data_IF_555983296065
#
_entry.id   IF_555983296065
#
_cell.length_a   1.000
_cell.length_b   1.000
_cell.length_c   1.000
_cell.angle_alpha   90.00
_cell.angle_beta   90.00
_cell.angle_gamma   90.00
#
_symmetry.space_group_name_H-M   'P 1'
#
loop_
_entity.id
_entity.type
_entity.pdbx_description
1 polymer ?
#
# COMPACT_ATOMS: atom_id res chain seq x y z
N UNK A 1 -1.30 36.75 -62.46
CA UNK A 1 -0.68 35.59 -62.24
C UNK A 1 0.39 35.98 -60.96
N UNK A 2 1.53 37.21 -61.29
CA UNK A 2 2.07 37.76 -60.23
C UNK A 2 1.80 37.48 -58.58
N UNK A 3 0.11 38.13 -58.52
CA UNK A 3 -0.39 38.52 -57.24
C UNK A 3 -0.30 37.36 -56.61
N UNK A 4 -1.03 36.22 -57.18
CA UNK A 4 -1.81 35.14 -57.05
C UNK A 4 -0.23 33.87 -56.49
N UNK A 5 0.73 34.31 -57.09
CA UNK A 5 1.90 33.57 -56.69
C UNK A 5 2.42 34.03 -55.66
N UNK A 6 2.46 35.63 -55.33
CA UNK A 6 2.84 35.94 -54.32
C UNK A 6 2.22 35.49 -52.74
N UNK A 7 0.71 35.57 -52.98
CA UNK A 7 -0.27 34.65 -51.87
C UNK A 7 0.32 33.54 -51.41
N UNK A 8 0.23 32.85 -52.55
CA UNK A 8 0.33 31.19 -52.31
C UNK A 8 2.11 31.19 -51.51
N UNK A 9 2.84 31.81 -51.94
CA UNK A 9 4.47 31.99 -51.37
C UNK A 9 4.19 32.56 -49.81
N UNK A 10 3.38 33.35 -49.14
CA UNK A 10 3.07 33.77 -48.01
C UNK A 10 2.27 32.70 -47.39
N UNK A 11 1.05 31.87 -47.63
CA UNK A 11 0.74 30.93 -46.99
C UNK A 11 1.69 29.72 -46.92
N UNK A 12 2.56 29.13 -47.78
CA UNK A 12 4.03 28.28 -47.55
C UNK A 12 4.49 28.80 -46.30
N UNK A 13 5.21 30.14 -46.68
CA UNK A 13 6.16 30.76 -45.63
C UNK A 13 5.18 30.67 -43.97
N UNK A 14 3.60 31.01 -43.68
CA UNK A 14 3.15 30.62 -43.07
C UNK A 14 2.88 29.17 -42.06
N UNK A 15 2.70 28.43 -43.29
CA UNK A 15 2.48 27.10 -43.00
C UNK A 15 3.91 26.46 -42.65
N UNK A 16 4.58 26.84 -42.87
CA UNK A 16 6.68 26.51 -42.44
C UNK A 16 6.65 26.66 -41.62
N UNK A 17 6.44 28.48 -40.90
CA UNK A 17 6.55 28.49 -39.70
C UNK A 17 5.47 28.24 -38.60
N UNK A 18 4.45 27.60 -38.82
CA UNK A 18 3.47 26.70 -37.96
C UNK A 18 3.92 25.98 -37.85
N UNK A 19 4.18 24.81 -38.70
CA UNK A 19 4.96 23.86 -38.39
C UNK A 19 6.41 23.98 -37.92
N UNK A 20 7.01 24.39 -38.12
CA UNK A 20 8.46 24.71 -37.36
C UNK A 20 8.13 24.99 -35.83
N UNK A 21 7.00 25.83 -35.61
CA UNK A 21 6.37 26.00 -34.36
C UNK A 21 6.23 24.72 -33.12
N UNK A 22 5.60 24.26 -34.41
CA UNK A 22 4.84 23.03 -33.92
C UNK A 22 5.99 21.88 -33.19
N UNK A 23 6.80 21.83 -34.92
CA UNK A 23 8.27 21.07 -34.16
C UNK A 23 9.16 21.65 -32.70
N UNK A 24 9.19 22.85 -33.02
CA UNK A 24 9.74 23.31 -31.87
C UNK A 24 9.38 23.41 -30.56
N UNK A 25 8.23 23.01 -30.65
CA UNK A 25 7.66 23.25 -29.06
C UNK A 25 7.19 21.41 -28.88
N UNK A 26 7.30 20.79 -29.56
CA UNK A 26 7.84 19.37 -29.14
C UNK A 26 9.20 18.42 -29.27
N UNK A 27 9.90 19.64 -29.72
CA UNK A 27 11.34 19.11 -29.13
C UNK A 27 12.04 19.94 -28.52
N UNK A 28 11.48 21.08 -27.88
CA UNK A 28 12.08 22.32 -26.75
C UNK A 28 11.44 21.80 -25.90
N UNK A 29 11.07 20.47 -25.23
CA UNK A 29 10.80 20.11 -23.80
C UNK A 29 10.79 20.70 -22.84
N UNK A 30 10.26 21.30 -21.89
CA UNK A 30 9.74 22.51 -20.77
C UNK A 30 10.80 21.40 -20.00
N UNK A 31 11.98 22.02 -19.73
CA UNK A 31 12.84 21.43 -18.53
C UNK A 31 12.02 21.25 -17.33
N UNK A 32 11.10 22.22 -16.95
CA UNK A 32 10.71 22.10 -15.07
C UNK A 32 9.82 20.67 -15.48
N UNK A 33 9.13 20.76 -16.62
CA UNK A 33 8.03 19.76 -16.27
C UNK A 33 8.59 18.47 -17.37
N UNK A 34 9.76 18.09 -17.65
CA UNK A 34 10.95 16.98 -17.81
C UNK A 34 11.34 15.95 -16.66
N UNK A 35 12.09 17.23 -15.81
CA UNK A 35 12.77 17.27 -14.32
C UNK A 35 11.65 16.50 -13.60
N UNK A 36 10.76 17.40 -13.51
CA UNK A 36 9.14 16.57 -12.72
C UNK A 36 8.99 14.97 -12.64
N UNK A 37 8.78 15.01 -14.41
CA UNK A 37 8.26 13.79 -14.84
C UNK A 37 9.65 12.60 -14.31
N UNK A 38 10.78 13.02 -14.71
CA UNK A 38 11.79 12.12 -14.58
C UNK A 38 11.46 11.54 -13.18
N UNK A 39 12.03 12.55 -12.15
CA UNK A 39 12.51 12.39 -10.45
C UNK A 39 11.06 12.01 -10.12
N UNK A 40 9.68 12.75 -10.64
CA UNK A 40 8.07 11.92 -10.28
C UNK A 40 7.68 10.48 -10.54
N UNK A 41 8.40 9.51 -11.80
CA UNK A 41 8.52 8.10 -11.68
C UNK A 41 8.95 7.50 -10.94
N UNK A 42 10.07 7.66 -10.73
CA UNK A 42 11.16 7.21 -9.53
C UNK A 42 9.68 6.77 -8.28
N UNK A 43 10.12 8.20 -7.83
CA UNK A 43 8.68 8.37 -6.58
C UNK A 43 7.50 7.81 -6.69
N UNK A 44 6.58 7.90 -7.91
CA UNK A 44 5.75 7.08 -8.10
C UNK A 44 6.10 5.76 -7.55
N UNK A 45 7.03 5.12 -8.09
CA UNK A 45 6.98 3.47 -8.46
C UNK A 45 7.15 3.44 -6.35
N UNK A 46 8.01 4.16 -6.30
CA UNK A 46 8.60 3.76 -4.66
C UNK A 46 7.67 4.57 -3.75
N UNK A 47 6.49 4.89 -3.54
CA UNK A 47 5.42 5.57 -2.85
C UNK A 47 4.14 4.78 -3.58
N UNK A 48 4.02 3.71 -4.30
CA UNK A 48 2.89 3.10 -4.67
C UNK A 48 2.18 2.52 -3.38
N UNK A 49 3.35 0.97 -2.66
CA UNK A 49 2.58 0.84 -1.44
C UNK A 49 2.04 2.29 -0.58
N UNK A 50 2.63 3.44 0.07
CA UNK A 50 2.06 3.83 0.82
C UNK A 50 0.33 4.83 0.21
N UNK A 51 0.78 4.75 -1.27
CA UNK A 51 -1.10 4.61 -1.92
C UNK A 51 -1.81 3.63 -1.37
N UNK A 52 -1.34 2.49 -1.93
CA UNK A 52 -2.33 1.14 -2.06
C UNK A 52 -2.92 1.40 -0.48
N UNK A 53 -1.74 1.24 0.57
CA UNK A 53 -2.28 0.77 2.03
C UNK A 53 -3.27 2.32 2.60
N UNK A 54 -3.32 3.28 1.68
CA UNK A 54 -4.18 4.12 2.43
C UNK A 54 -5.64 4.31 1.37
N UNK A 55 -5.45 3.45 0.58
CA UNK A 55 -6.96 3.05 -0.39
C UNK A 55 -7.20 1.92 0.71
N UNK A 56 -6.56 1.12 1.08
CA UNK A 56 -6.99 -0.03 1.99
C UNK A 56 -7.12 0.32 3.45
N UNK A 57 -6.54 0.82 3.40
CA UNK A 57 -6.79 1.60 4.91
C UNK A 57 -8.21 2.35 4.97
N UNK A 58 -8.65 3.51 4.24
CA UNK A 58 -9.40 3.78 4.40
C UNK A 58 -10.84 2.92 4.03
N UNK A 59 -10.76 2.05 3.24
CA UNK A 59 -11.82 1.25 2.83
C UNK A 59 -11.91 -0.16 4.07
N UNK A 60 -11.11 -0.23 4.49
CA UNK A 60 -11.13 -1.61 5.36
C UNK A 60 -11.81 -1.02 6.89
N UNK A 61 -11.21 0.27 7.16
CA UNK A 61 -12.02 0.80 7.94
C UNK A 61 -12.99 1.48 8.20
N UNK A 62 -14.08 1.13 7.29
CA UNK A 62 -15.27 1.44 7.16
C UNK A 62 -16.34 0.12 7.07
N UNK A 63 -17.42 0.35 7.16
CA UNK A 63 -18.33 -0.87 7.05
C UNK A 63 -18.18 -1.27 5.54
N UNK A 64 -18.37 -2.41 5.33
CA UNK A 64 -18.60 -2.93 3.99
C UNK A 64 -19.35 -2.24 3.13
N UNK A 65 -18.85 -2.80 2.06
CA UNK A 65 -19.99 -1.51 1.06
C UNK A 65 -20.92 -2.81 0.16
N UNK A 66 -22.24 -2.73 0.14
CA UNK A 66 -23.11 -3.48 -0.54
C UNK A 66 -22.48 -4.52 -1.73
N UNK A 67 -22.85 -5.49 -2.01
CA UNK A 67 -21.71 -6.33 -2.88
C UNK A 67 -20.65 -6.54 -2.63
N UNK A 68 -19.49 -6.46 -1.71
CA UNK A 68 -18.37 -6.51 -0.92
C UNK A 68 -18.25 -7.88 0.31
N UNK A 69 -18.85 -8.68 -0.28
CA UNK A 69 -19.52 -9.60 1.43
C UNK A 69 -17.62 -10.24 1.76
N UNK A 70 -16.48 -9.97 1.12
CA UNK A 70 -15.02 -10.75 1.59
C UNK A 70 -14.24 -9.60 1.81
N UNK A 71 -14.67 -8.19 1.92
CA UNK A 71 -13.52 -7.24 1.90
C UNK A 71 -13.11 -7.05 3.56
N UNK A 72 -12.32 -7.07 4.20
CA UNK A 72 -12.06 -6.68 5.31
C UNK A 72 -13.13 -5.35 5.78
N UNK A 73 -13.62 -5.44 7.02
CA UNK A 73 -14.22 -4.03 7.48
C UNK A 73 -13.90 -3.98 8.89
N UNK A 74 -12.70 -3.76 10.03
CA UNK A 74 -13.18 -3.27 10.96
C UNK A 74 -12.74 -2.40 11.15
N UNK A 75 -12.84 -1.58 12.81
CA UNK A 75 -12.11 -0.14 13.49
C UNK A 75 -10.48 -0.58 13.06
N UNK A 76 -9.98 0.44 13.12
CA UNK A 76 -8.09 0.65 13.19
C UNK A 76 -8.32 0.08 14.84
N UNK A 77 -7.14 -0.92 14.87
CA UNK A 77 -6.27 -1.81 15.47
C UNK A 77 -7.47 -2.78 16.33
N UNK A 78 -8.72 -3.02 15.63
CA UNK A 78 -9.04 -4.39 15.75
C UNK A 78 -8.97 -5.88 14.44
N UNK A 79 -9.17 -6.66 14.78
CA UNK A 79 -8.83 -7.57 13.60
C UNK A 79 -10.45 -7.98 13.12
N UNK A 80 -10.45 -7.99 11.80
CA UNK A 80 -11.58 -8.51 11.20
C UNK A 80 -11.05 -9.89 10.36
N UNK A 81 -11.55 -10.62 10.75
CA UNK A 81 -11.72 -12.22 10.69
C UNK A 81 -12.89 -12.35 9.46
N UNK A 82 -12.24 -13.34 8.29
CA UNK A 82 -12.54 -14.34 6.97
C UNK A 82 -13.31 -15.42 8.66
N UNK A 83 -14.99 -15.64 8.44
CA UNK A 83 -15.48 -16.70 8.94
C UNK A 83 -15.59 -18.10 8.14
N UNK A 84 -15.55 -17.74 6.77
CA UNK A 84 -15.86 -18.68 5.76
C UNK A 84 -14.94 -18.76 4.83
N UNK A 85 -15.19 -19.91 3.65
CA UNK A 85 -14.06 -19.82 3.07
C UNK A 85 -14.62 -19.70 1.76
N UNK A 86 -14.25 -18.16 1.11
CA UNK A 86 -14.72 -17.70 -0.02
C UNK A 86 -15.67 -18.69 -1.49
N UNK A 87 -16.26 -18.42 -2.28
CA UNK A 87 -16.31 -19.74 -3.51
C UNK A 87 -14.97 -18.63 -4.38
N UNK A 88 -15.46 -19.29 -5.51
CA UNK A 88 -14.79 -18.69 -6.81
C UNK A 88 -15.00 -17.59 -7.30
N UNK A 89 -16.90 -17.71 -6.90
CA UNK A 89 -17.36 -16.43 -7.97
C UNK A 89 -17.70 -14.99 -6.87
N UNK A 90 -16.82 -14.87 -5.34
CA UNK A 90 -16.89 -13.96 -4.62
C UNK A 90 -14.99 -13.23 -4.92
N UNK A 91 -14.58 -13.48 -5.96
CA UNK A 91 -13.16 -13.17 -5.95
C UNK A 91 -13.19 -12.90 -7.83
N UNK A 92 -14.69 -12.37 -8.24
CA UNK A 92 -14.58 -12.41 -10.06
C UNK A 92 -13.66 -10.86 -10.18
N UNK A 93 -13.14 -10.04 -9.20
CA UNK A 93 -12.28 -9.26 -9.60
C UNK A 93 -10.75 -9.28 -9.49
N UNK A 94 -10.32 -10.33 -9.65
CA UNK A 94 -9.10 -10.85 -9.45
C UNK A 94 -8.78 -11.45 -8.19
N UNK A 95 -7.40 -11.52 -7.98
CA UNK A 95 -6.79 -12.01 -6.42
C UNK A 95 -7.01 -13.56 -6.70
N UNK A 96 -6.23 -14.39 -6.27
CA UNK A 96 -6.36 -15.98 -6.37
C UNK A 96 -6.51 -16.16 -4.75
N UNK A 97 -7.66 -16.18 -3.94
CA UNK A 97 -7.88 -16.58 -2.92
C UNK A 97 -6.82 -17.56 -2.20
N UNK A 98 -6.54 -18.07 -1.31
CA UNK A 98 -5.89 -19.46 -0.89
C UNK A 98 -7.47 -20.42 -0.35
N UNK A 99 -7.26 -22.03 -0.34
CA UNK A 99 -8.51 -22.70 -0.52
C UNK A 99 -8.70 -23.13 1.03
N UNK A 100 -7.74 -22.86 1.88
CA UNK A 100 -6.57 -23.77 3.48
C UNK A 100 -6.38 -23.15 4.25
N UNK A 101 -6.85 -21.77 4.57
CA UNK A 101 -6.25 -20.80 5.36
C UNK A 101 -7.56 -19.86 5.12
N UNK A 102 -8.41 -19.36 6.43
CA UNK A 102 -9.27 -17.91 7.14
C UNK A 102 -8.35 -17.24 7.64
N UNK A 103 -8.65 -15.66 7.07
CA UNK A 103 -7.24 -14.65 7.09
C UNK A 103 -8.09 -14.00 8.29
N UNK A 104 -7.47 -13.44 9.12
CA UNK A 104 -7.31 -12.21 10.09
C UNK A 104 -6.49 -11.07 9.69
N UNK A 105 -7.27 -9.85 9.34
CA UNK A 105 -6.63 -8.52 8.91
C UNK A 105 -6.67 -7.27 10.04
N UNK A 106 -5.60 -6.41 10.08
CA UNK A 106 -6.07 -5.39 10.60
C UNK A 106 -5.32 -4.62 10.79
N UNK A 107 -5.48 -3.19 10.49
CA UNK A 107 -4.60 -2.28 10.28
C UNK A 107 -4.37 -1.31 11.77
N UNK A 108 -2.78 -1.28 12.16
CA UNK A 108 -2.51 -0.92 13.43
C UNK A 108 -2.05 0.36 13.23
N UNK A 109 -2.04 0.93 14.43
CA UNK A 109 -1.46 2.48 14.55
C UNK A 109 -0.74 2.18 16.03
N UNK A 110 0.77 2.38 15.46
CA UNK A 110 1.69 1.83 17.01
C UNK A 110 1.91 3.09 17.76
N UNK A 111 1.75 4.44 17.00
CA UNK A 111 2.13 5.66 17.70
C UNK A 111 3.37 5.76 18.64
N UNK A 112 3.10 6.62 19.75
CA UNK A 112 4.20 6.83 20.85
C UNK A 112 4.42 5.34 21.50
N UNK A 113 3.27 4.65 22.00
CA UNK A 113 3.28 3.65 22.81
C UNK A 113 3.13 2.73 22.32
N UNK A 114 3.58 1.31 22.62
CA UNK A 114 3.52 -0.10 22.26
C UNK A 114 1.89 -0.69 22.03
N UNK A 115 1.75 -1.77 20.84
CA UNK A 115 0.49 -2.24 20.52
C UNK A 115 1.22 -3.79 21.11
N UNK A 116 0.37 -4.83 22.04
CA UNK A 116 0.14 -5.85 22.43
C UNK A 116 -0.51 -6.46 21.25
N UNK A 117 0.37 -7.71 20.43
CA UNK A 117 -0.72 -8.74 19.86
C UNK A 117 -0.73 -9.56 20.54
N UNK A 118 -1.50 -10.78 21.39
CA UNK A 118 -2.05 -11.41 21.78
C UNK A 118 -2.71 -12.68 21.18
N UNK A 119 -1.78 -14.15 20.75
CA UNK A 119 -2.33 -14.83 20.12
C UNK A 119 -2.31 -16.40 21.66
N UNK A 120 -3.67 -16.96 21.47
CA UNK A 120 -3.73 -17.94 22.00
C UNK A 120 -2.86 -18.89 21.70
N UNK A 121 -3.08 -20.19 22.65
CA UNK A 121 -2.48 -21.86 22.40
C UNK A 121 -3.28 -22.27 21.13
N UNK A 122 -2.20 -22.56 20.14
CA UNK A 122 -3.19 -22.64 18.43
C UNK A 122 -3.11 -24.41 18.78
N UNK A 123 -4.08 -25.59 18.74
CA UNK A 123 -4.00 -26.28 18.93
C UNK A 123 -3.63 -27.58 17.82
N UNK A 124 -3.42 -28.52 17.87
CA UNK A 124 -3.61 -30.01 17.12
C UNK A 124 -2.23 -29.23 15.90
N UNK A 125 -1.23 -28.85 16.62
CA UNK A 125 -0.21 -28.74 15.53
C UNK A 125 -0.54 -27.71 14.21
N UNK A 126 -1.36 -26.69 14.69
CA UNK A 126 -2.21 -26.27 13.20
C UNK A 126 -1.22 -24.95 12.83
N UNK A 127 -1.26 -24.91 11.60
CA UNK A 127 -0.78 -24.03 11.40
C UNK A 127 -1.23 -22.52 10.89
N UNK A 128 -0.31 -21.92 11.47
CA UNK A 128 -1.02 -20.66 11.83
C UNK A 128 0.65 -19.46 11.49
N UNK A 129 0.05 -18.21 10.97
CA UNK A 129 0.82 -17.17 10.76
C UNK A 129 0.61 -15.55 10.90
N UNK A 130 1.14 -14.97 11.20
CA UNK A 130 0.31 -13.12 10.64
C UNK A 130 1.68 -12.79 10.55
N UNK A 131 1.59 -12.45 9.13
CA UNK A 131 2.55 -11.70 8.42
C UNK A 131 2.41 -9.71 8.55
N UNK A 132 3.93 -9.36 9.35
CA UNK A 132 3.68 -8.12 9.79
C UNK A 132 4.70 -6.91 9.10
N UNK A 133 3.57 -6.18 7.94
CA UNK A 133 4.52 -5.51 7.58
C UNK A 133 4.18 -3.90 7.53
N UNK A 134 5.51 -2.80 7.71
CA UNK A 134 5.29 -1.47 7.52
C UNK A 134 4.21 -0.99 6.68
N UNK A 135 3.51 1.07 6.11
CA UNK A 135 3.33 1.24 5.97
C UNK A 135 4.18 1.29 4.13
N UNK A 136 4.90 1.34 4.34
CA UNK A 136 6.12 0.84 2.87
C UNK A 136 6.11 -0.63 2.16
N UNK A 137 4.93 -1.73 2.69
CA UNK A 137 4.75 -3.05 2.32
C UNK A 137 5.72 -3.49 2.53
N UNK A 138 6.80 -3.35 3.61
CA UNK A 138 7.97 -4.23 3.84
C UNK A 138 7.54 -4.76 5.08
N UNK A 139 8.09 -6.75 4.83
CA UNK A 139 7.30 -7.12 6.01
C UNK A 139 8.81 -6.96 6.81
N UNK A 140 8.25 -6.63 8.19
CA UNK A 140 9.47 -6.88 9.47
C UNK A 140 9.41 -7.42 10.15
N UNK A 141 8.35 -8.13 10.85
CA UNK A 141 8.07 -9.44 11.53
C UNK A 141 6.82 -10.43 10.90
N UNK A 142 6.93 -11.36 12.02
CA UNK A 142 5.85 -12.38 12.04
C UNK A 142 5.82 -13.28 13.31
N UNK A 143 4.71 -13.38 13.43
CA UNK A 143 4.23 -14.68 14.31
C UNK A 143 3.45 -15.74 14.05
N UNK A 144 3.81 -17.13 14.42
CA UNK A 144 3.52 -17.94 13.58
C UNK A 144 4.27 -19.75 14.19
N UNK A 145 3.88 -20.88 13.61
CA UNK A 145 4.26 -21.85 14.05
C UNK A 145 5.13 -22.04 13.60
N UNK A 146 5.97 -21.29 13.04
CA UNK A 146 7.31 -21.69 12.00
C UNK A 146 8.25 -20.53 13.38
N UNK A 147 7.88 -19.39 14.09
CA UNK A 147 8.82 -18.60 14.33
C UNK A 147 8.55 -18.43 15.96
N UNK A 148 7.30 -18.74 16.57
CA UNK A 148 6.95 -18.58 17.79
C UNK A 148 6.23 -20.70 18.45
N UNK A 149 6.64 -21.50 17.43
CA UNK A 149 5.60 -22.22 18.13
C UNK A 149 4.04 -22.11 18.15
N UNK A 150 3.33 -22.96 18.70
CA UNK A 150 2.04 -23.43 18.47
C UNK A 150 1.50 -23.06 20.32
N UNK A 151 2.02 -22.40 21.35
CA UNK A 151 2.02 -22.14 23.06
C UNK A 151 1.17 -20.81 22.89
N UNK A 152 1.28 -19.86 21.52
CA UNK A 152 0.73 -18.55 21.64
C UNK A 152 1.62 -17.56 22.50
N UNK A 153 1.34 -16.68 22.59
CA UNK A 153 2.11 -15.19 23.35
C UNK A 153 1.29 -14.00 22.84
N UNK A 154 2.29 -13.50 23.98
CA UNK A 154 1.55 -11.77 24.06
C UNK A 154 2.89 -10.91 23.19
N UNK A 155 3.01 -10.10 22.07
CA UNK A 155 4.22 -9.91 21.07
C UNK A 155 4.25 -8.18 20.80
N UNK A 156 4.82 -7.46 21.51
CA UNK A 156 4.82 -6.15 21.69
C UNK A 156 5.51 -5.79 20.56
N UNK A 157 4.82 -5.12 19.69
CA UNK A 157 5.07 -4.20 18.28
C UNK A 157 5.17 -2.86 18.72
N UNK A 158 6.63 -2.14 19.19
CA UNK A 158 7.05 -1.01 19.80
C UNK A 158 7.56 0.04 18.55
N UNK A 159 7.33 1.69 19.16
CA UNK A 159 7.52 2.43 18.37
C UNK A 159 9.18 2.85 18.36
N UNK A 160 9.22 3.41 17.13
CA UNK A 160 10.83 4.05 16.67
C UNK A 160 11.77 4.28 18.17
N UNK A 161 12.70 3.90 18.43
CA UNK A 161 13.51 4.25 19.68
C UNK A 161 12.61 4.26 20.93
N UNK A 162 11.44 3.54 20.60
CA UNK A 162 10.92 3.09 22.22
C UNK A 162 12.25 2.48 23.23
N UNK A 163 12.23 3.23 24.51
CA UNK A 163 13.25 2.62 25.18
C UNK A 163 12.52 2.49 27.11
N UNK A 164 10.79 1.90 26.67
CA UNK A 164 10.60 1.37 27.96
C UNK A 164 10.57 -0.03 28.51
N UNK A 165 9.87 -0.13 29.63
CA UNK A 165 10.10 -1.51 29.77
C UNK A 165 8.81 -2.31 29.34
N UNK A 166 8.37 -3.75 29.11
CA UNK A 166 7.39 -4.70 28.84
C UNK A 166 7.38 -5.80 29.92
N UNK A 167 5.91 -5.64 30.44
CA UNK A 167 5.25 -6.93 31.12
C UNK A 167 5.78 -7.92 31.37
N UNK A 168 6.33 -8.94 32.16
CA UNK A 168 7.18 -9.64 32.12
C UNK A 168 6.70 -10.70 31.03
N UNK A 169 5.04 -11.17 30.90
CA UNK A 169 4.33 -11.46 30.01
C UNK A 169 4.47 -11.48 28.91
N UNK A 170 5.08 -10.32 28.34
CA UNK A 170 4.81 -9.75 27.01
C UNK A 170 6.21 -9.86 26.40
N UNK A 171 6.16 -10.29 25.33
CA UNK A 171 7.99 -10.63 24.68
C UNK A 171 7.94 -9.39 23.87
N UNK A 172 8.93 -8.55 23.49
CA UNK A 172 9.25 -7.40 22.48
C UNK A 172 9.43 -8.50 21.06
N UNK A 173 8.41 -8.28 20.04
CA UNK A 173 8.64 -8.77 18.67
C UNK A 173 9.55 -7.71 17.77
N UNK A 174 9.25 -6.81 17.45
CA UNK A 174 9.82 -5.68 16.30
C UNK A 174 9.54 -4.41 17.01
N UNK A 175 10.37 -3.29 16.69
CA UNK A 175 10.04 -1.85 16.18
C UNK A 175 9.82 -1.67 15.07
N UNK A 176 8.37 -0.89 14.79
CA UNK A 176 8.00 -0.96 13.60
C UNK A 176 8.51 0.30 13.07
N UNK A 177 8.81 -0.27 11.62
CA UNK A 177 9.65 1.18 10.77
C UNK A 177 8.58 2.07 10.85
N UNK A 178 7.49 2.19 10.46
CA UNK A 178 6.51 3.36 10.33
C UNK A 178 5.06 3.30 11.47
N UNK A 179 4.63 4.43 11.67
CA UNK A 179 3.35 4.41 12.48
C UNK A 179 2.48 3.53 12.41
N UNK A 180 2.04 3.16 11.53
CA UNK A 180 0.83 2.71 10.77
C UNK A 180 1.72 1.34 10.21
N UNK A 181 1.29 0.51 10.72
CA UNK A 181 1.19 -1.16 10.05
C UNK A 181 0.40 -2.11 9.83
N UNK A 182 0.53 -3.23 8.54
CA UNK A 182 -0.58 -4.10 8.70
C UNK A 182 -0.39 -5.20 8.86
N UNK A 183 -1.09 -5.90 9.57
CA UNK A 183 -1.17 -7.21 9.57
C UNK A 183 -2.08 -8.27 9.18
N UNK A 184 -1.50 -9.46 8.19
CA UNK A 184 -2.20 -10.13 7.58
C UNK A 184 -2.21 -11.87 8.27
N UNK A 185 -3.10 -11.94 9.47
CA UNK A 185 -3.02 -13.49 9.84
C UNK A 185 -3.49 -14.53 8.49
N UNK A 186 -3.46 -15.75 9.06
CA UNK A 186 -3.00 -16.87 8.02
C UNK A 186 -4.05 -18.02 9.19
N UNK A 187 -4.65 -18.66 9.04
CA UNK A 187 -4.82 -20.14 9.83
C UNK A 187 -5.64 -21.06 9.27
N UNK A 188 -4.62 -22.32 9.22
CA UNK A 188 -5.15 -23.16 8.31
C UNK A 188 -6.20 -23.59 8.65
N UNK A 189 -7.12 -24.32 7.97
CA UNK A 189 -8.59 -24.84 8.09
C UNK A 189 -8.76 -26.32 7.37
N UNK A 190 -9.77 -27.57 7.45
CA UNK A 190 -9.78 -28.69 6.47
C UNK A 190 -11.17 -27.61 6.00
N UNK A 191 -11.39 -27.31 5.02
CA UNK A 191 -12.44 -26.65 4.73
C UNK A 191 -13.99 -27.18 4.24
N UNK A 192 -13.46 -29.16 4.42
CA UNK A 192 -14.54 -30.19 4.37
C UNK A 192 -15.12 -30.23 5.86
N UNK A 193 -14.46 -30.39 6.88
CA UNK A 193 -14.86 -30.33 8.19
C UNK A 193 -15.58 -29.16 9.18
N UNK A 194 -16.94 -28.82 8.54
CA UNK A 194 -17.55 -27.74 9.16
C UNK A 194 -17.19 -27.96 10.98
N UNK A 195 -16.76 -28.69 11.68
CA UNK A 195 -16.25 -28.77 12.76
C UNK A 195 -15.28 -27.81 12.73
N UNK A 196 -13.97 -28.06 12.16
CA UNK A 196 -12.86 -27.21 11.80
C UNK A 196 -13.17 -26.02 11.75
N UNK A 197 -13.77 -25.78 11.04
CA UNK A 197 -14.81 -24.15 10.60
C UNK A 197 -15.09 -23.40 11.93
N UNK A 198 -15.86 -24.20 12.88
CA UNK A 198 -15.82 -23.35 14.03
C UNK A 198 -14.71 -23.43 15.34
N UNK A 199 -14.22 -24.69 15.36
CA UNK A 199 -12.78 -24.38 16.10
C UNK A 199 -12.03 -23.14 15.29
N UNK A 200 -11.65 -22.44 13.89
CA UNK A 200 -11.01 -21.87 14.04
C UNK A 200 -11.57 -20.72 14.06
N UNK A 201 -12.43 -20.35 14.19
CA UNK A 201 -13.64 -19.06 14.07
C UNK A 201 -13.13 -18.96 15.53
N UNK A 202 -13.25 -20.19 16.33
CA UNK A 202 -13.30 -19.64 18.41
C UNK A 202 -11.55 -19.25 18.25
N UNK A 203 -10.88 -19.85 17.64
CA UNK A 203 -9.81 -18.92 17.73
C UNK A 203 -9.33 -18.01 17.39
N UNK A 204 -9.95 -17.58 16.09
CA UNK A 204 -9.61 -16.19 15.34
C UNK A 204 -10.22 -15.36 16.73
N UNK A 205 -11.65 -15.72 17.40
CA UNK A 205 -12.46 -14.99 18.19
C UNK A 205 -11.02 -14.08 19.49
N UNK A 206 -10.42 -14.95 19.87
CA UNK A 206 -9.25 -14.90 20.83
C UNK A 206 -8.32 -14.16 20.15
N UNK A 207 -7.83 -13.75 19.46
CA UNK A 207 -6.94 -12.72 18.75
C UNK A 207 -6.96 -11.23 19.49
N UNK A 208 -6.23 -10.92 19.80
CA UNK A 208 -6.45 -9.54 20.44
C UNK A 208 -5.68 -8.30 20.14
N UNK A 209 -5.33 -7.04 19.95
CA UNK A 209 -4.35 -6.01 19.98
C UNK A 209 -5.08 -5.23 20.76
N UNK A 210 -3.70 -4.56 21.87
CA UNK A 210 -3.86 -4.74 23.21
C UNK A 210 -2.94 -2.76 23.00
N UNK A 211 -3.16 -1.72 23.40
CA UNK A 211 -2.78 -1.17 23.83
C UNK A 211 -1.89 -0.99 24.38
N UNK A 212 -0.77 -0.53 25.02
CA UNK A 212 0.59 -1.37 26.21
C UNK A 212 -0.18 -0.76 27.95
N UNK A 213 -0.36 0.66 27.73
CA UNK A 213 -0.82 1.67 28.39
C UNK A 213 -1.93 0.51 29.34
N UNK A 214 -3.21 -0.15 28.48
CA UNK A 214 -3.81 -0.44 28.93
C UNK A 214 -4.07 -2.26 29.64
N UNK A 215 -2.37 -2.59 29.35
CA UNK A 215 -2.41 -3.98 29.74
C UNK A 215 -2.60 -4.32 31.01
N UNK A 216 -3.34 -5.43 30.69
CA UNK A 216 -4.06 -5.97 32.26
C UNK A 216 -5.44 -5.59 32.23
N UNK A 217 -5.96 -4.71 32.09
CA UNK A 217 -7.73 -4.21 32.07
C UNK A 217 -8.48 -5.19 31.08
N UNK A 218 -9.65 -5.49 31.76
CA UNK A 218 -10.85 -6.32 31.18
C UNK A 218 -11.17 -5.25 30.41
N UNK A 219 -11.27 -6.03 28.85
CA UNK A 219 -12.06 -5.16 28.36
C UNK A 219 -11.30 -3.91 28.16
N UNK A 220 -10.09 -3.53 27.59
CA UNK A 220 -9.81 -2.28 27.03
C UNK A 220 -10.36 -1.71 25.82
N UNK A 221 -10.33 -0.17 25.99
CA UNK A 221 -10.72 0.72 24.91
C UNK A 221 -9.87 -0.24 23.66
N UNK A 222 -10.14 0.08 22.32
CA UNK A 222 -9.19 0.13 21.42
C UNK A 222 -8.24 0.97 21.31
N UNK A 223 -6.93 0.68 20.97
CA UNK A 223 -5.52 1.92 21.45
C UNK A 223 -6.35 2.93 20.01
N UNK A 224 -6.00 4.03 20.70
CA UNK A 224 -5.84 5.30 20.42
C UNK A 224 -5.34 5.55 18.75
N UNK A 225 -5.54 6.61 17.85
CA UNK A 225 -5.27 6.61 16.44
C UNK A 225 -5.51 7.81 15.93
N UNK A 226 -4.58 8.61 14.94
CA UNK A 226 -4.95 9.67 14.28
C UNK A 226 -5.93 9.62 13.84
N UNK A 227 -6.70 10.85 13.83
CA UNK A 227 -8.46 10.90 12.51
C UNK A 227 -8.17 10.51 10.87
N UNK A 228 -9.06 9.90 10.80
CA UNK A 228 -8.71 9.40 9.45
C UNK A 228 -9.54 10.20 8.04
N UNK A 229 -10.25 11.02 8.56
CA UNK A 229 -10.73 12.22 8.02
C UNK A 229 -10.53 13.04 6.83
N UNK A 230 -8.77 13.56 6.83
CA UNK A 230 -8.30 13.86 5.57
C UNK A 230 -8.39 12.50 4.58
N UNK A 231 -8.25 11.84 5.09
CA UNK A 231 -7.63 10.50 3.80
C UNK A 231 -9.26 10.26 3.40
N UNK A 232 -10.04 10.13 4.33
CA UNK A 232 -11.78 10.08 3.90
C UNK A 232 -12.32 11.19 2.75
N UNK A 233 -11.84 12.29 3.42
CA UNK A 233 -11.95 13.26 2.22
C UNK A 233 -11.86 13.41 0.67
N UNK A 234 -10.06 12.32 0.95
CA UNK A 234 -9.73 12.07 -0.73
C UNK A 234 -10.31 10.84 -1.23
N UNK A 235 -10.46 10.05 -0.70
CA UNK A 235 -10.75 8.60 -1.41
C UNK A 235 -12.43 7.76 -1.14
N UNK A 236 -13.51 8.79 -0.29
CA UNK A 236 -14.64 8.13 -0.10
C UNK A 236 -15.44 8.55 -1.37
N UNK A 237 -15.04 9.17 -2.28
CA UNK A 237 -15.41 9.39 -3.58
C UNK A 237 -15.52 8.23 -4.48
N UNK A 238 -14.69 6.96 -3.99
CA UNK A 238 -13.95 5.95 -4.99
C UNK A 238 -14.44 4.89 -3.61
N UNK A 239 -15.24 4.75 -2.75
CA UNK A 239 -15.03 3.11 -2.11
C UNK A 239 -15.87 2.54 -2.51
N UNK A 240 -17.09 2.67 -3.64
CA UNK A 240 -17.66 1.86 -4.27
C UNK A 240 -16.87 1.06 -5.41
N UNK A 241 -15.55 1.23 -5.83
CA UNK A 241 -14.59 0.83 -6.59
C UNK A 241 -13.86 -0.03 -6.03
N UNK A 242 -13.34 -1.29 -6.08
CA UNK A 242 -12.24 -1.99 -6.49
C UNK A 242 -10.78 -1.49 -6.35
N UNK A 243 -10.09 -2.28 -5.69
CA UNK A 243 -9.04 -1.26 -5.42
C UNK A 243 -8.31 -1.23 -7.15
N UNK A 244 -8.02 -2.28 -7.68
CA UNK A 244 -7.53 -2.32 -9.17
C UNK A 244 -8.16 -0.98 -10.19
N UNK A 245 -9.52 -1.08 -10.16
CA UNK A 245 -10.22 -0.01 -11.10
C UNK A 245 -10.00 1.07 -9.92
N UNK A 246 -9.67 1.74 -8.94
CA UNK A 246 -9.35 2.87 -8.36
C UNK A 246 -8.31 3.44 -9.21
N UNK A 247 -7.24 2.44 -8.26
CA UNK A 247 -5.87 2.77 -8.98
C UNK A 247 -5.36 3.16 -10.30
N UNK A 248 -6.51 2.68 -11.36
CA UNK A 248 -6.53 2.70 -12.61
C UNK A 248 -7.40 4.08 -12.73
N UNK A 249 -8.25 4.46 -12.23
CA UNK A 249 -9.31 5.96 -12.67
C UNK A 249 -8.29 7.01 -12.30
N UNK A 250 -7.18 7.06 -10.93
CA UNK A 250 -6.86 7.72 -10.44
C UNK A 250 -5.29 8.15 -11.27
N UNK A 251 -4.68 6.89 -11.69
CA UNK A 251 -3.48 7.30 -13.00
C UNK A 251 -3.61 7.73 -13.88
N UNK A 252 -5.32 7.45 -14.56
CA UNK A 252 -5.93 8.32 -15.82
C UNK A 252 -6.62 9.49 -16.11
N UNK A 253 -7.01 9.40 -14.73
CA UNK A 253 -8.54 10.71 -14.85
C UNK A 253 -7.94 11.73 -13.74
N UNK A 254 -7.35 11.52 -12.40
CA UNK A 254 -7.20 12.59 -11.46
C UNK A 254 -5.43 12.10 -10.86
N UNK A 255 -4.66 12.43 -11.53
CA UNK A 255 -3.39 11.43 -11.13
C UNK A 255 -2.62 12.18 -9.71
N UNK A 256 -3.21 13.87 -9.71
CA UNK A 256 -2.97 14.54 -8.48
C UNK A 256 -3.53 14.33 -7.51
N UNK A 257 -4.75 13.47 -7.21
CA UNK A 257 -5.05 12.49 -6.41
C UNK A 257 -4.12 11.49 -5.48
N UNK A 258 -3.34 10.81 -6.49
CA UNK A 258 -1.98 10.28 -6.11
C UNK A 258 -1.08 10.42 -5.34
N UNK A 259 -0.72 11.78 -5.80
CA UNK A 259 0.34 12.51 -4.94
C UNK A 259 -0.56 13.31 -3.70
N UNK A 260 -1.55 13.46 -3.71
CA UNK A 260 -2.44 14.07 -2.12
C UNK A 260 -2.20 13.04 -1.53
N UNK A 261 -2.68 11.56 -1.94
CA UNK A 261 -2.68 10.40 -0.54
C UNK A 261 -1.51 9.99 -0.64
N UNK A 262 -0.31 10.36 -1.50
CA UNK A 262 1.03 10.36 -1.11
C UNK A 262 1.54 11.07 -0.40
N UNK A 263 1.34 12.45 -0.11
CA UNK A 263 1.52 13.12 0.90
C UNK A 263 0.99 12.98 2.26
N UNK A 264 -0.27 12.61 2.19
CA UNK A 264 -1.20 12.42 3.60
C UNK A 264 -0.44 11.22 4.32
N UNK A 265 -0.11 9.83 3.48
CA UNK A 265 0.44 8.90 3.67
C UNK A 265 1.82 9.02 4.88
N UNK A 266 2.84 10.07 3.90
CA UNK A 266 4.27 9.97 4.14
C UNK A 266 3.89 11.42 5.29
N UNK A 267 2.92 12.01 5.64
CA UNK A 267 3.05 13.08 6.94
C UNK A 267 2.56 11.91 8.04
N UNK A 268 1.78 11.01 7.74
CA UNK A 268 1.66 10.29 9.17
C UNK A 268 2.90 8.49 8.95
N UNK A 269 3.71 8.52 8.31
CA UNK A 269 4.58 7.66 8.15
C UNK A 269 5.97 8.21 8.43
N UNK A 270 5.93 8.94 7.62
CA UNK A 270 7.30 9.44 6.97
C UNK A 270 8.17 7.99 6.14
N UNK A 271 9.22 8.04 5.54
CA UNK A 271 10.24 7.31 4.79
C UNK A 271 10.85 6.55 6.18
N UNK A 272 11.23 5.14 6.30
CA UNK A 272 12.17 4.15 7.08
C UNK A 272 13.42 5.00 6.99
N UNK A 273 14.42 4.82 7.78
CA UNK A 273 15.56 5.32 8.03
C UNK A 273 16.44 5.43 6.76
N UNK A 274 16.40 4.36 6.14
CA UNK A 274 17.31 3.42 4.86
C UNK A 274 16.95 4.30 3.87
N UNK A 275 15.85 4.82 3.56
CA UNK A 275 15.33 5.77 2.33
C UNK A 275 15.03 7.04 3.08
N UNK A 276 15.37 7.66 3.26
CA UNK A 276 15.85 9.04 4.16
C UNK A 276 16.19 10.01 3.16
N UNK A 277 17.35 9.49 2.48
CA UNK A 277 17.85 9.85 1.48
C UNK A 277 17.30 10.59 0.04
N UNK A 278 15.97 9.87 0.13
CA UNK A 278 15.41 10.82 -1.27
C UNK A 278 14.24 11.53 -0.93
N UNK A 279 13.91 12.22 0.34
CA UNK A 279 13.04 13.52 0.85
C UNK A 279 13.94 14.76 0.49
N UNK A 280 14.86 15.08 0.00
CA UNK A 280 15.35 16.46 -0.36
C UNK A 280 15.48 16.58 -1.78
N UNK A 281 15.66 15.29 -3.01
CA UNK A 281 14.79 15.49 -3.86
C UNK A 281 13.43 15.67 -4.05
N UNK A 282 12.65 14.74 -3.71
CA UNK A 282 11.13 14.95 -3.53
C UNK A 282 10.51 16.10 -2.96
N UNK A 283 11.20 16.43 -2.06
CA UNK A 283 10.99 17.90 -1.63
C UNK A 283 11.04 19.54 -2.44
N UNK A 284 11.90 18.98 -3.66
CA UNK A 284 11.85 19.89 -5.00
C UNK A 284 10.41 20.07 -5.75
N UNK A 285 9.77 19.06 -5.45
CA UNK A 285 8.51 18.69 -6.19
C UNK A 285 7.19 18.33 -5.18
N UNK A 286 7.10 18.93 -4.18
CA UNK A 286 6.48 18.95 -3.01
C UNK A 286 5.79 17.71 -2.92
N UNK A 287 6.72 16.80 -2.96
CA UNK A 287 6.76 15.33 -2.19
C UNK A 287 6.96 15.39 -1.36
N UNK A 288 6.55 14.58 -0.09
CA UNK A 288 7.32 13.82 1.13
C UNK A 288 6.07 14.83 2.89
N UNK A 289 6.88 14.53 3.57
CA UNK A 289 6.60 14.87 4.75
C UNK A 289 6.37 16.66 5.08
N UNK A 290 5.03 17.20 5.45
CA UNK A 290 4.69 18.61 5.28
C UNK A 290 4.85 19.48 4.10
N UNK A 291 5.15 18.85 3.12
CA UNK A 291 5.23 18.80 1.60
C UNK A 291 3.41 19.86 1.18
N UNK A 292 3.20 20.64 0.46
CA UNK A 292 2.24 21.40 0.57
C UNK A 292 1.75 21.60 -1.50
N UNK A 293 1.25 20.56 -2.35
CA UNK A 293 0.83 20.68 -3.71
C UNK A 293 0.09 21.96 -4.24
N UNK A 294 -0.50 22.60 -3.35
CA UNK A 294 -1.20 23.16 -3.90
C UNK A 294 -0.44 24.88 -4.39
N UNK A 295 1.18 24.64 -4.30
CA UNK A 295 2.24 25.66 -3.94
C UNK A 295 3.02 25.70 -5.97
N UNK A 296 2.72 24.32 -6.01
CA UNK A 296 3.38 23.62 -7.40
C UNK A 296 2.80 24.39 -8.68
N UNK A 297 3.82 25.07 -9.49
CA UNK A 297 3.53 25.71 -10.80
C UNK A 297 3.07 24.27 -11.27
N UNK A 298 2.35 25.08 -12.84
CA UNK A 298 1.94 23.98 -13.96
C UNK A 298 2.64 23.48 -14.55
N UNK A 299 4.00 23.70 -14.59
CA UNK A 299 4.78 22.51 -15.62
C UNK A 299 4.89 21.49 -14.38
N UNK A 300 5.56 21.64 -13.10
CA UNK A 300 5.79 20.84 -12.36
C UNK A 300 4.32 19.94 -11.98
N UNK A 301 3.43 20.44 -11.94
CA UNK A 301 2.11 19.59 -11.70
C UNK A 301 2.10 19.00 -13.03
N UNK A 302 2.32 19.11 -14.31
CA UNK A 302 1.81 18.46 -15.22
C UNK A 302 2.69 17.30 -15.66
N UNK A 303 4.43 17.47 -15.26
CA UNK A 303 5.21 16.24 -15.10
C UNK A 303 5.25 15.45 -14.03
N UNK A 304 4.29 15.76 -12.92
CA UNK A 304 3.92 15.05 -12.02
C UNK A 304 2.79 14.13 -12.33
N UNK A 305 1.81 14.95 -13.20
CA UNK A 305 0.80 14.04 -13.42
C UNK A 305 0.93 13.14 -14.53
N UNK A 306 2.06 12.96 -14.96
CA UNK A 306 1.96 12.46 -16.37
C UNK A 306 3.20 11.32 -15.84
N UNK A 307 3.80 11.53 -14.80
CA UNK A 307 4.82 10.60 -13.79
C UNK A 307 3.91 9.38 -13.12
N UNK A 308 2.25 9.66 -12.64
CA UNK A 308 1.99 8.37 -11.78
C UNK A 308 1.81 7.10 -13.01
N UNK A 309 1.24 7.74 -14.43
CA UNK A 309 1.22 5.84 -14.27
C UNK A 309 2.30 5.76 -14.98
N UNK A 310 3.66 6.00 -15.49
CA UNK A 310 5.07 5.79 -16.16
C UNK A 310 5.50 4.48 -14.89
N UNK A 311 4.99 5.26 -13.53
CA UNK A 311 5.42 4.62 -12.33
C UNK A 311 4.70 2.86 -12.11
N UNK A 312 3.59 3.56 -12.36
CA UNK A 312 3.14 2.19 -12.15
C UNK A 312 2.93 1.21 -13.05
N UNK A 313 3.26 1.55 -14.47
CA UNK A 313 3.87 0.45 -15.59
C UNK A 313 5.17 -0.26 -15.56
N UNK A 314 5.87 0.60 -14.51
CA UNK A 314 7.19 0.39 -14.23
C UNK A 314 7.26 -0.94 -13.37
N UNK A 315 6.03 -0.96 -12.16
CA UNK A 315 6.01 -1.85 -11.11
C UNK A 315 4.62 -2.95 -11.82
N UNK A 316 4.21 -2.95 -12.84
CA UNK A 316 3.68 -3.74 -13.46
C UNK A 316 4.39 -4.79 -14.42
N UNK A 317 5.47 -4.27 -14.89
CA UNK A 317 6.65 -5.07 -15.67
C UNK A 317 7.11 -5.85 -15.04
N UNK A 318 7.67 -5.24 -13.28
CA UNK A 318 8.17 -5.70 -12.84
C UNK A 318 7.66 -7.32 -12.20
N UNK A 319 6.40 -7.02 -12.02
CA UNK A 319 5.25 -8.54 -11.69
C UNK A 319 5.22 -8.98 -12.32
N UNK A 320 5.40 -9.00 -13.99
CA UNK A 320 5.44 -10.17 -15.12
C UNK A 320 6.75 -10.79 -14.74
N UNK A 321 6.88 -12.37 -14.71
CA UNK A 321 7.57 -13.15 -14.46
C UNK A 321 8.59 -12.98 -15.26
N UNK A 322 8.37 -12.80 -16.96
CA UNK A 322 9.18 -12.26 -17.74
C UNK A 322 10.10 -11.58 -18.24
N UNK A 323 9.63 -10.33 -17.58
CA UNK A 323 10.65 -8.84 -17.29
C UNK A 323 11.37 -8.94 -16.23
N UNK A 324 11.28 -9.67 -15.45
CA UNK A 324 11.83 -9.41 -13.49
C UNK A 324 13.25 -10.04 -14.09
N UNK A 325 14.10 -8.72 -13.78
CA UNK A 325 15.95 -8.92 -13.90
C UNK A 325 16.45 -9.95 -12.75
N UNK A 326 15.19 -10.14 -11.97
CA UNK A 326 16.11 -10.57 -10.64
C UNK A 326 16.73 -11.98 -10.78
N UNK A 327 17.79 -12.43 -9.60
CA UNK A 327 18.21 -13.61 -9.79
C UNK A 327 17.60 -14.70 -9.94
N UNK A 328 17.86 -15.72 -10.57
CA UNK A 328 17.20 -17.25 -10.77
C UNK A 328 18.07 -17.69 -9.81
N UNK A 329 17.48 -18.54 -8.06
CA UNK A 329 18.36 -19.73 -7.69
C UNK A 329 17.52 -20.93 -7.16
N UNK A 330 17.83 -22.00 -7.92
CA UNK A 330 17.23 -23.42 -7.47
C UNK A 330 15.72 -22.70 -8.39
N UNK A 331 15.55 -22.84 -8.99
CA UNK A 331 14.28 -22.44 -10.15
C UNK A 331 13.44 -21.40 -9.87
N UNK A 332 13.69 -21.00 -8.85
CA UNK A 332 13.47 -19.38 -7.75
C UNK A 332 13.89 -18.34 -8.67
N UNK A 333 13.04 -17.38 -8.57
CA UNK A 333 13.11 -15.69 -9.07
C UNK A 333 13.44 -15.27 -7.89
N UNK A 334 14.61 -14.43 -7.65
CA UNK A 334 14.28 -13.61 -6.29
C UNK A 334 14.27 -12.06 -7.27
N UNK A 335 13.10 -11.09 -6.86
CA UNK A 335 13.14 -9.63 -7.61
C UNK A 335 14.67 -8.78 -7.10
N UNK A 336 15.04 -7.71 -8.10
CA UNK A 336 15.52 -7.22 -7.89
C UNK A 336 15.63 -5.93 -6.82
N UNK A 337 16.28 -5.83 -5.79
CA UNK A 337 15.94 -5.01 -4.94
C UNK A 337 16.02 -3.82 -5.15
N UNK A 338 16.67 -3.15 -6.18
CA UNK A 338 16.70 -1.57 -6.30
C UNK A 338 15.21 -0.74 -6.65
N UNK A 339 14.27 -1.22 -7.05
CA UNK A 339 12.94 -0.45 -7.71
C UNK A 339 12.65 -0.51 -6.22
N UNK A 340 12.93 -0.20 -5.11
CA UNK A 340 11.94 -0.31 -3.96
C UNK A 340 11.20 -1.65 -3.79
N UNK A 341 10.44 -1.68 -2.52
CA UNK A 341 10.03 -2.79 -1.71
C UNK A 341 8.57 -2.98 -2.63
N UNK A 342 8.05 -2.16 -3.54
CA UNK A 342 6.87 -2.21 -3.89
C UNK A 342 6.47 -2.90 -4.93
N UNK A 343 5.84 -4.23 -5.17
CA UNK A 343 5.36 -4.89 -6.29
C UNK A 343 6.89 -5.89 -6.78
N UNK A 344 7.96 -5.94 -6.32
CA UNK A 344 9.12 -6.44 -6.71
C UNK A 344 9.57 -8.08 -5.70
N UNK A 345 9.85 -6.99 -4.76
CA UNK A 345 9.78 -7.58 -3.21
C UNK A 345 8.53 -7.61 -1.91
N UNK A 346 7.72 -6.35 -2.45
CA UNK A 346 6.56 -6.32 -1.47
C UNK A 346 5.57 -6.97 -1.33
N UNK A 347 4.51 -6.57 -0.51
CA UNK A 347 3.49 -7.37 0.03
C UNK A 347 2.55 -7.62 -1.17
N UNK A 348 2.35 -9.16 -0.90
CA UNK A 348 1.00 -10.01 -1.64
C UNK A 348 -0.11 -8.89 -2.30
N UNK A 349 -0.27 -8.46 -1.67
CA UNK A 349 -1.30 -6.89 -1.97
C UNK A 349 -0.85 -6.24 -2.82
N UNK A 350 0.17 -5.73 -2.70
CA UNK A 350 0.48 -4.69 -4.02
C UNK A 350 0.97 -5.50 -5.37
N UNK A 351 0.98 -6.95 -5.28
CA UNK A 351 1.27 -7.70 -6.54
C UNK A 351 0.01 -8.06 -6.76
N UNK A 352 -1.15 -8.39 -5.81
CA UNK A 352 -2.21 -8.40 -6.24
C UNK A 352 -3.01 -7.37 -7.17
N UNK A 353 -2.63 -6.34 -6.40
CA UNK A 353 -3.30 -5.08 -7.21
C UNK A 353 -2.65 -4.81 -8.53
N UNK A 354 -1.66 -4.66 -8.61
CA UNK A 354 -0.42 -4.80 -9.69
C UNK A 354 -1.48 -6.02 -11.08
N UNK A 355 -1.39 -7.17 -10.49
CA UNK A 355 -1.73 -8.19 -11.03
C UNK A 355 -3.06 -7.89 -11.77
N UNK A 356 -4.11 -7.65 -10.97
CA UNK A 356 -5.42 -6.98 -11.38
C UNK A 356 -5.77 -6.10 -12.31
N UNK A 357 -4.76 -5.07 -12.35
CA UNK A 357 -4.96 -3.87 -13.07
C UNK A 357 -4.21 -4.15 -14.75
N UNK A 358 -3.85 -5.55 -14.76
CA UNK A 358 -3.58 -5.45 -16.36
C UNK A 358 -5.37 -6.05 -16.91
#
# INVERSE_FOLDING_TARGET
>A
MRKLLVIAALLALVAVSVTAGIWYNKLVKNPTQEYAYAKGVDAAAYSFPYFLNSVLLNKWSKPPVEGMAFTPSAAVNQFWHLSEMPSAEDYRDGGGPNLDTLYSVAFIYVGEEPIVMSVPPVPDERYYTFEIAGFDSDNFAYIGKRTHGNLGGNYAIVPPGWGGVLPADVQQLAEAPTPWIIVVGRTLIDPNNPDDLQAVNALQAQYRITHLPDWGIDNPPLPPHPPLDGLGALLDPYLADGAPKLIRKVALQDPMLFWQVVNWALDGNGVPARDQSRLPDWATLELGPGQDLSTLDDDTREGLSQSVMQGIRILQSYSDSSLNPGRRINGWRYPAVHMGRSGVSGHYLNRSAMQSMK
#
